data_IF_707360573510
#
_entry.id   IF_707360573510
#
_cell.length_a   1.000
_cell.length_b   1.000
_cell.length_c   1.000
_cell.angle_alpha   90.00
_cell.angle_beta   90.00
_cell.angle_gamma   90.00
#
_symmetry.space_group_name_H-M   'P 1'
#
loop_
_entity.id
_entity.type
_entity.pdbx_description
1 polymer ?
#
# COMPACT_ATOMS: atom_id res chain seq x y z
N UNK A 1 11.74 -4.96 -14.65
CA UNK A 1 11.34 -5.67 -15.84
C UNK A 1 10.40 -5.14 -15.80
N UNK A 2 9.53 -5.02 -16.93
CA UNK A 2 8.18 -4.91 -16.97
C UNK A 2 7.35 -6.10 -16.50
N UNK A 3 6.00 -5.77 -15.28
CA UNK A 3 4.94 -6.68 -14.90
C UNK A 3 4.10 -7.37 -15.84
N UNK A 4 4.12 -8.15 -16.59
CA UNK A 4 3.16 -8.50 -17.49
C UNK A 4 1.58 -8.23 -16.93
N UNK A 5 0.77 -7.37 -17.90
CA UNK A 5 -0.45 -6.94 -17.19
C UNK A 5 -1.85 -7.71 -16.61
N UNK A 6 -1.40 -9.42 -16.88
CA UNK A 6 -2.26 -10.25 -16.43
C UNK A 6 -2.18 -11.25 -14.86
N UNK A 7 -0.41 -10.57 -14.52
CA UNK A 7 0.12 -10.95 -13.50
C UNK A 7 -0.79 -10.36 -12.21
N UNK A 8 -0.89 -11.26 -11.13
CA UNK A 8 -1.83 -10.74 -10.02
C UNK A 8 -0.38 -10.13 -9.31
N UNK A 9 -0.58 -9.18 -8.61
CA UNK A 9 0.14 -8.48 -7.67
C UNK A 9 -0.63 -8.04 -6.41
N UNK A 10 0.01 -7.86 -5.70
CA UNK A 10 -0.36 -7.11 -3.62
C UNK A 10 -0.07 -6.23 -3.31
N UNK A 11 -0.91 -5.52 -2.80
CA UNK A 11 -0.09 -3.83 -1.85
C UNK A 11 -0.82 -3.95 -0.78
N UNK A 12 0.08 -3.12 0.44
CA UNK A 12 -0.55 -2.83 1.47
C UNK A 12 -1.27 -1.31 1.73
N UNK A 13 -2.28 -0.68 2.37
CA UNK A 13 -2.65 0.46 1.86
C UNK A 13 -2.73 0.30 3.64
N UNK A 14 -2.16 1.20 3.88
CA UNK A 14 -1.91 1.95 5.24
C UNK A 14 -3.10 3.22 5.44
N UNK A 15 -4.19 2.83 6.47
CA UNK A 15 -4.92 3.78 6.58
C UNK A 15 -4.59 5.32 7.62
N UNK A 16 -5.12 6.74 6.91
CA UNK A 16 -4.21 7.82 7.27
C UNK A 16 -4.63 7.74 9.05
N UNK A 17 -4.42 8.31 10.01
CA UNK A 17 -4.78 8.20 11.11
C UNK A 17 -5.99 9.99 11.04
N UNK A 18 -6.99 9.68 12.62
CA UNK A 18 -7.54 10.30 12.46
C UNK A 18 -7.11 12.15 13.37
N UNK A 19 -6.07 11.99 13.80
CA UNK A 19 -5.36 13.25 13.99
C UNK A 19 -4.17 12.93 13.58
N UNK A 20 -3.54 13.89 13.68
CA UNK A 20 -1.90 14.26 13.58
C UNK A 20 -0.78 13.95 15.13
N UNK A 21 -0.28 12.19 14.58
CA UNK A 21 0.30 11.87 15.56
C UNK A 21 1.39 13.11 15.59
N UNK A 22 1.69 13.04 17.18
CA UNK A 22 2.89 13.74 17.98
C UNK A 22 4.33 13.73 17.92
N UNK A 23 4.22 12.28 17.28
CA UNK A 23 5.69 11.58 16.66
C UNK A 23 5.39 10.08 16.57
N UNK A 24 6.09 9.22 16.79
CA UNK A 24 6.64 7.95 16.70
C UNK A 24 5.55 7.25 16.93
N UNK A 25 4.88 5.79 16.76
CA UNK A 25 4.19 5.31 17.77
C UNK A 25 4.68 4.15 18.87
N UNK A 26 4.07 5.00 19.99
CA UNK A 26 4.62 4.29 21.24
C UNK A 26 3.13 3.51 21.86
N UNK A 27 3.42 3.28 22.94
CA UNK A 27 2.10 2.83 23.87
C UNK A 27 1.24 4.43 24.43
N UNK A 28 2.10 4.96 24.29
CA UNK A 28 1.55 6.38 24.90
C UNK A 28 0.46 6.86 24.22
N UNK A 29 1.08 7.00 22.64
CA UNK A 29 0.26 7.51 22.12
C UNK A 29 -0.41 7.08 20.72
N UNK A 30 -0.56 5.55 20.85
CA UNK A 30 -1.05 4.40 20.02
C UNK A 30 -2.42 4.98 19.48
N UNK A 31 -3.17 5.80 20.06
CA UNK A 31 -4.74 5.72 20.13
C UNK A 31 -4.75 6.62 18.83
N UNK A 32 -3.76 7.70 18.89
CA UNK A 32 -3.59 8.70 17.82
C UNK A 32 -3.48 8.36 16.56
N UNK A 33 -3.04 6.96 16.31
CA UNK A 33 -2.32 6.12 14.75
C UNK A 33 -3.62 5.32 14.50
N UNK A 34 -4.78 5.54 15.38
CA UNK A 34 -6.08 5.12 14.81
C UNK A 34 -6.20 5.95 13.80
N UNK A 35 -7.00 5.04 12.47
CA UNK A 35 -8.06 5.94 11.54
C UNK A 35 -9.36 6.16 12.22
N UNK A 36 -9.70 7.34 11.38
CA UNK A 36 -11.52 7.54 11.73
C UNK A 36 -12.00 6.20 11.74
N UNK A 37 -12.85 6.12 12.73
CA UNK A 37 -14.03 5.61 12.59
C UNK A 37 -14.67 5.41 11.40
N UNK A 38 -15.25 3.77 10.70
CA UNK A 38 -15.72 3.70 9.35
C UNK A 38 -14.34 3.90 8.43
N UNK A 39 -13.39 4.35 8.06
CA UNK A 39 -12.00 4.85 7.12
C UNK A 39 -11.73 3.19 6.64
N UNK A 40 -11.44 2.61 7.60
CA UNK A 40 -11.40 1.16 6.79
C UNK A 40 -12.53 0.38 6.08
N UNK A 41 -13.55 0.68 6.17
CA UNK A 41 -14.84 0.30 5.68
C UNK A 41 -15.23 0.64 4.59
N UNK A 42 -15.33 2.43 4.60
CA UNK A 42 -15.05 2.91 3.37
C UNK A 42 -14.13 2.89 2.06
N UNK A 43 -12.69 2.86 2.71
CA UNK A 43 -11.51 2.08 1.73
C UNK A 43 -11.82 1.09 1.47
N UNK A 44 -12.27 -0.03 1.76
CA UNK A 44 -12.64 -1.14 1.50
C UNK A 44 -13.65 -1.36 0.46
N UNK A 45 -14.72 -1.06 0.86
CA UNK A 45 -15.80 -0.61 -0.42
C UNK A 45 -15.56 0.17 -1.84
N UNK A 46 -14.88 1.00 -1.41
CA UNK A 46 -14.44 2.37 -2.97
C UNK A 46 -13.44 1.27 -3.55
N UNK A 47 -12.61 0.44 -2.81
CA UNK A 47 -11.71 -0.35 -3.14
C UNK A 47 -11.95 -1.36 -4.37
N UNK A 48 -13.01 -2.16 -3.34
CA UNK A 48 -13.78 -3.12 -4.28
C UNK A 48 -14.53 -2.43 -5.37
N UNK A 49 -15.09 -1.54 -5.40
CA UNK A 49 -15.99 -1.13 -6.61
C UNK A 49 -14.84 -0.68 -7.73
N UNK A 50 -13.75 -0.35 -7.77
CA UNK A 50 -12.45 -0.45 -8.25
C UNK A 50 -12.11 -1.52 -8.96
N UNK A 51 -12.24 -2.94 -7.90
CA UNK A 51 -12.13 -3.93 -8.85
C UNK A 51 -10.90 -4.94 -8.27
N UNK A 52 -10.75 -4.05 -7.32
CA UNK A 52 -9.25 -4.93 -6.24
C UNK A 52 -10.11 -6.23 -4.70
N UNK A 53 -9.65 -6.87 -4.83
CA UNK A 53 -10.17 -8.07 -4.09
C UNK A 53 -9.60 -7.14 -2.95
N UNK A 54 -10.21 -7.08 -1.67
CA UNK A 54 -9.62 -6.18 -0.09
C UNK A 54 -10.04 -7.37 0.91
N UNK A 55 -9.03 -7.04 1.65
CA UNK A 55 -8.51 -8.31 2.91
C UNK A 55 -8.33 -7.42 3.98
N UNK A 56 -8.99 -7.40 4.88
CA UNK A 56 -8.34 -6.78 6.22
C UNK A 56 -7.11 -7.33 6.97
N UNK A 57 -5.43 -6.75 7.10
CA UNK A 57 -4.88 -6.99 7.36
C UNK A 57 -4.87 -7.17 8.83
N UNK A 58 -4.99 -5.85 10.14
CA UNK A 58 -5.27 -5.56 10.92
C UNK A 58 -6.13 -4.26 11.05
N UNK A 59 -6.32 -3.33 12.54
CA UNK A 59 -7.24 -2.16 12.16
C UNK A 59 -7.13 -1.29 11.15
N UNK A 60 -5.92 -0.76 10.75
CA UNK A 60 -5.08 0.33 10.32
C UNK A 60 -4.95 0.22 9.06
N UNK A 61 -4.41 -1.57 8.34
CA UNK A 61 -3.83 -1.66 7.33
C UNK A 61 -5.04 -2.74 6.25
N UNK A 62 -4.94 -2.91 5.33
CA UNK A 62 -5.85 -3.43 4.27
C UNK A 62 -4.52 -3.64 3.24
N UNK A 63 -4.96 -5.14 2.86
CA UNK A 63 -4.40 -5.97 1.66
C UNK A 63 -5.16 -5.82 0.88
N UNK A 64 -4.64 -5.38 -0.39
CA UNK A 64 -5.52 -5.14 -2.14
C UNK A 64 -4.60 -6.70 -3.13
N UNK A 65 -5.81 -7.03 -3.72
CA UNK A 65 -4.69 -7.56 -4.97
C UNK A 65 -5.72 -7.74 -6.14
N UNK A 66 -4.94 -7.76 -7.44
CA UNK A 66 -5.55 -7.23 -8.57
C UNK A 66 -4.38 -7.97 -9.54
N UNK A 67 -4.69 -7.81 -10.91
CA UNK A 67 -3.94 -8.04 -12.15
C UNK A 67 -3.02 -6.51 -11.82
N UNK A 68 -1.71 -6.56 -12.41
CA UNK A 68 -1.01 -5.47 -12.35
C UNK A 68 -1.42 -4.19 -13.26
N UNK A 69 -1.82 -4.73 -14.60
CA UNK A 69 -2.49 -3.91 -15.40
C UNK A 69 -3.97 -3.05 -15.04
N UNK A 70 -4.72 -3.49 -13.55
CA UNK A 70 -5.82 -2.52 -12.65
C UNK A 70 -4.94 -1.67 -11.88
N UNK A 71 -3.74 -2.19 -11.23
CA UNK A 71 -2.78 -1.14 -10.60
C UNK A 71 -2.25 -0.07 -11.35
N UNK A 72 -1.97 -0.45 -12.82
CA UNK A 72 -1.32 0.74 -13.13
C UNK A 72 -2.58 1.69 -13.95
N UNK A 73 -3.85 1.10 -14.36
CA UNK A 73 -4.39 1.96 -14.62
C UNK A 73 -5.02 2.90 -13.73
N UNK A 74 -5.84 2.02 -12.94
CA UNK A 74 -6.01 3.05 -11.14
C UNK A 74 -5.02 4.04 -10.72
N UNK A 75 -4.10 3.74 -10.72
CA UNK A 75 -2.89 4.43 -9.95
C UNK A 75 -2.00 5.37 -11.36
N UNK A 76 -2.51 4.91 -12.14
CA UNK A 76 -1.98 6.25 -13.38
C UNK A 76 -0.27 5.94 -13.38
N UNK A 77 0.41 4.67 -12.72
CA UNK A 77 1.45 4.65 -12.77
C UNK A 77 2.49 3.09 -13.16
N UNK A 78 3.39 3.52 -13.49
CA UNK A 78 4.46 2.27 -14.08
C UNK A 78 4.70 1.12 -13.17
N UNK A 79 4.25 0.13 -13.27
CA UNK A 79 4.77 -1.40 -12.12
C UNK A 79 6.00 -1.81 -13.00
N UNK A 80 7.45 -2.35 -11.82
CA UNK A 80 7.95 -3.17 -12.66
C UNK A 80 9.05 -3.99 -11.69
N UNK A 81 9.31 -5.03 -11.75
CA UNK A 81 9.73 -6.05 -11.12
C UNK A 81 10.98 -5.99 -10.90
N UNK A 82 11.93 -5.87 -9.63
CA UNK A 82 12.97 -5.48 -9.06
C UNK A 82 13.67 -7.20 -9.76
N UNK A 83 15.32 -6.99 -9.91
CA UNK A 83 16.17 -8.43 -10.02
C UNK A 83 16.21 -9.25 -9.10
N UNK A 84 15.35 -8.93 -7.64
CA UNK A 84 15.03 -10.06 -6.59
C UNK A 84 13.73 -10.56 -6.70
N UNK A 85 12.73 -9.74 -7.41
CA UNK A 85 11.41 -10.49 -7.46
C UNK A 85 10.29 -9.45 -6.85
N UNK A 86 11.00 -8.34 -6.12
CA UNK A 86 9.94 -7.26 -5.73
C UNK A 86 9.60 -6.83 -6.54
N UNK A 87 8.20 -5.90 -6.03
CA UNK A 87 7.56 -4.59 -7.61
C UNK A 87 7.74 -3.58 -6.86
N UNK A 88 7.95 -2.47 -7.82
CA UNK A 88 8.90 -1.22 -7.66
C UNK A 88 7.81 -0.23 -8.51
N UNK A 89 7.23 1.09 -8.44
CA UNK A 89 7.38 1.56 -9.28
C UNK A 89 7.92 2.90 -9.42
N UNK A 90 7.40 4.05 -10.24
CA UNK A 90 8.38 5.26 -10.53
C UNK A 90 9.21 5.50 -9.99
N UNK A 91 10.92 5.46 -10.94
CA UNK A 91 12.21 5.59 -10.15
C UNK A 91 12.70 3.92 -8.71
N UNK A 92 12.17 2.96 -9.07
CA UNK A 92 12.27 2.01 -8.13
C UNK A 92 12.22 2.09 -6.71
N UNK A 93 10.82 2.92 -6.67
CA UNK A 93 10.10 3.24 -5.17
C UNK A 93 9.07 2.00 -5.11
N UNK A 94 9.28 1.00 -4.00
CA UNK A 94 7.92 0.47 -3.49
C UNK A 94 6.68 0.70 -2.83
N UNK A 95 6.79 2.23 -2.79
CA UNK A 95 5.68 2.11 -2.51
C UNK A 95 4.90 3.56 -3.99
N UNK A 96 3.67 3.76 -4.00
CA UNK A 96 2.61 4.37 -4.91
C UNK A 96 2.72 5.88 -4.36
N UNK A 97 3.45 7.07 -5.25
CA UNK A 97 2.67 7.77 -4.68
C UNK A 97 1.21 8.56 -4.47
N UNK A 98 1.14 9.01 -3.27
CA UNK A 98 -0.26 9.57 -2.64
C UNK A 98 -0.96 10.26 -3.77
N UNK A 99 -0.34 11.29 -4.44
CA UNK A 99 -0.97 12.18 -5.62
C UNK A 99 -1.52 10.90 -6.42
N UNK A 100 -1.01 9.73 -7.44
CA UNK A 100 -1.63 8.59 -7.91
C UNK A 100 -3.01 8.41 -7.32
N UNK A 101 -3.30 8.68 -5.91
CA UNK A 101 -4.32 7.76 -5.61
C UNK A 101 -5.64 8.41 -6.22
N UNK A 102 -6.79 7.81 -6.64
CA UNK A 102 -8.41 8.62 -7.01
C UNK A 102 -8.25 9.34 -5.24
N UNK A 103 -8.87 10.79 -5.08
CA UNK A 103 -9.25 11.79 -4.42
C UNK A 103 -9.87 11.18 -3.42
N UNK A 104 -11.09 10.18 -3.08
CA UNK A 104 -11.60 9.52 -1.99
C UNK A 104 -10.62 8.83 -1.23
N UNK A 105 -9.81 8.40 -1.84
CA UNK A 105 -8.75 6.73 -0.95
C UNK A 105 -7.77 8.34 -0.25
N UNK A 106 -7.34 9.52 -0.89
CA UNK A 106 -5.95 10.45 -1.19
C UNK A 106 -6.04 10.59 0.95
N UNK A 107 -7.70 11.10 1.67
CA UNK A 107 -7.97 11.56 2.41
C UNK A 107 -7.87 10.36 3.74
N UNK A 108 -8.30 9.17 2.59
CA UNK A 108 -8.14 8.10 4.17
C UNK A 108 -6.79 7.07 4.22
N UNK A 109 -5.98 7.30 3.27
CA UNK A 109 -4.76 6.48 3.16
C UNK A 109 -3.32 7.08 3.30
N UNK A 110 -2.90 6.69 4.35
CA UNK A 110 -1.36 7.43 4.46
C UNK A 110 -0.09 7.20 3.04
N UNK A 111 -0.32 5.65 3.13
CA UNK A 111 0.96 5.23 2.55
C UNK A 111 -0.18 3.69 1.72
N UNK A 112 0.47 3.57 0.35
CA UNK A 112 0.68 2.16 -0.34
C UNK A 112 1.68 1.83 -1.03
N UNK A 113 2.25 0.40 -0.19
CA UNK A 113 3.08 -0.28 -0.44
C UNK A 113 3.46 -1.51 -0.88
N UNK A 114 4.05 -1.86 -1.94
CA UNK A 114 4.28 -3.47 -2.34
C UNK A 114 5.61 -3.95 -1.17
N UNK A 115 4.79 -5.19 -0.90
CA UNK A 115 5.94 -5.88 -0.10
C UNK A 115 6.83 -6.48 -0.96
N UNK A 116 7.95 -5.82 -0.24
CA UNK A 116 9.53 -6.18 -0.90
C UNK A 116 10.15 -8.00 -0.34
N UNK A 117 10.89 -8.33 -1.24
CA UNK A 117 11.26 -9.69 -1.16
C UNK A 117 12.57 -9.51 0.30
N UNK A 118 12.50 -10.27 1.22
CA UNK A 118 13.44 -10.81 2.21
C UNK A 118 14.33 -10.04 2.02
N UNK A 119 15.41 -8.98 2.62
CA UNK A 119 16.77 -9.23 2.41
C UNK A 119 17.72 -9.85 2.92
N UNK A 120 17.74 -10.92 2.64
CA UNK A 120 18.89 -11.76 3.44
C UNK A 120 20.18 -11.74 2.45
N UNK A 121 20.92 -10.60 3.21
CA UNK A 121 22.38 -10.53 2.73
C UNK A 121 23.02 -11.82 3.11
N UNK A 122 24.39 -12.00 2.76
CA UNK A 122 25.30 -12.62 3.38
C UNK A 122 25.48 -12.54 4.95
N UNK A 123 25.43 -12.58 5.94
CA UNK A 123 25.88 -12.11 6.88
C UNK A 123 27.14 -11.74 7.00
N UNK A 124 27.88 -10.51 6.63
CA UNK A 124 29.23 -10.34 7.31
C UNK A 124 29.32 -10.15 8.87
N UNK A 125 29.10 -11.28 9.35
CA UNK A 125 29.47 -11.15 10.92
C UNK A 125 31.30 -11.45 10.90
N UNK A 126 31.58 -9.92 10.42
CA UNK A 126 32.90 -9.21 10.57
C UNK A 126 33.04 -8.65 12.07
#
# INVERSE_FOLDING_TARGET
MPIPDSETIQALVVLAPAGRPSGPPTAANLSEWQPPAGAADAATAFLRQLGFTVEPTGDNVLRISARAGLFQNVFQTVLQKTKRGGVVCNDDSPDLPLAALPASLRTLVEAVGFEQPPDFGPGSFS
#
